data_IF_234542947762
#
_entry.id   IF_234542947762
#
_cell.length_a   1.000
_cell.length_b   1.000
_cell.length_c   1.000
_cell.angle_alpha   90.00
_cell.angle_beta   90.00
_cell.angle_gamma   90.00
#
_symmetry.space_group_name_H-M   'P 1'
#
loop_
_entity.id
_entity.type
_entity.pdbx_description
1 polymer ?
#
# COMPACT_ATOMS: atom_id res chain seq x y z
N UNK A 1 -11.17 19.48 9.31
CA UNK A 1 -10.42 20.22 8.25
C UNK A 1 -10.56 19.16 7.23
N UNK A 2 -10.75 19.24 6.28
CA UNK A 2 -11.41 18.54 4.96
C UNK A 2 -10.11 18.48 3.96
N UNK A 3 -9.78 17.03 3.65
CA UNK A 3 -8.41 17.11 2.47
C UNK A 3 -8.82 17.02 1.01
N UNK A 4 -9.01 18.24 0.16
CA UNK A 4 -9.35 18.19 -0.75
C UNK A 4 -8.03 17.19 -1.78
N UNK A 5 -8.22 16.64 -1.67
CA UNK A 5 -7.37 15.40 -2.26
C UNK A 5 -7.28 16.00 -4.10
N UNK A 6 -8.28 16.07 -4.70
CA UNK A 6 -8.12 16.80 -5.98
C UNK A 6 -8.07 17.96 -6.74
N UNK A 7 -8.03 19.15 -5.85
CA UNK A 7 -7.80 20.34 -5.80
C UNK A 7 -5.89 20.51 -6.39
N UNK A 8 -6.45 21.81 -6.99
CA UNK A 8 -4.96 21.67 -8.03
C UNK A 8 -3.73 22.48 -7.24
N UNK A 9 -2.38 21.72 -7.16
CA UNK A 9 -1.41 22.20 -6.16
C UNK A 9 -0.56 23.38 -6.74
N UNK A 10 -0.28 24.08 -6.27
CA UNK A 10 0.64 25.05 -6.99
C UNK A 10 2.31 24.60 -7.04
N UNK A 11 2.69 24.65 -8.39
CA UNK A 11 3.90 24.02 -8.73
C UNK A 11 3.97 22.42 -9.10
N UNK A 12 2.61 22.06 -9.00
CA UNK A 12 2.08 20.33 -9.57
C UNK A 12 2.00 20.90 -11.08
N UNK A 13 2.77 20.58 -12.03
CA UNK A 13 2.26 19.89 -13.30
C UNK A 13 1.22 18.76 -14.10
N UNK A 14 0.10 18.83 -14.31
CA UNK A 14 -0.12 17.85 -14.83
C UNK A 14 0.71 16.28 -15.36
N UNK A 15 1.62 16.57 -15.95
CA UNK A 15 2.94 15.61 -16.35
C UNK A 15 3.40 14.96 -15.27
N UNK A 16 3.06 15.65 -13.58
CA UNK A 16 3.95 15.14 -12.98
C UNK A 16 3.34 14.32 -12.13
N UNK A 17 1.95 14.35 -12.51
CA UNK A 17 0.56 13.56 -11.72
C UNK A 17 0.89 12.29 -12.01
N UNK A 18 0.46 11.21 -11.31
CA UNK A 18 0.45 9.66 -11.35
C UNK A 18 -0.80 9.32 -12.15
N UNK A 19 -0.38 8.12 -13.05
CA UNK A 19 -1.32 7.58 -13.92
C UNK A 19 -2.83 7.61 -13.20
N UNK A 20 -2.98 6.56 -12.25
CA UNK A 20 -4.34 6.74 -11.59
C UNK A 20 -4.94 7.46 -10.87
N UNK A 21 -4.12 8.29 -10.69
CA UNK A 21 -4.66 9.84 -9.78
C UNK A 21 -5.40 10.68 -11.10
N UNK A 22 -4.67 10.72 -12.41
CA UNK A 22 -5.56 10.85 -13.51
C UNK A 22 -6.53 10.35 -13.57
N UNK A 23 -6.90 8.86 -13.67
CA UNK A 23 -7.67 8.10 -14.26
C UNK A 23 -8.91 8.44 -13.34
N UNK A 24 -8.80 8.00 -11.62
CA UNK A 24 -9.76 8.41 -10.75
C UNK A 24 -10.14 10.02 -10.71
N UNK A 25 -9.37 11.01 -11.62
CA UNK A 25 -9.68 12.50 -11.39
C UNK A 25 -10.75 12.60 -12.96
N UNK A 26 -10.61 12.24 -13.86
CA UNK A 26 -10.86 13.01 -15.22
C UNK A 26 -11.74 11.46 -15.81
N UNK A 27 -12.22 9.96 -15.21
CA UNK A 27 -12.88 9.16 -15.91
C UNK A 27 -14.59 9.41 -14.75
N UNK A 28 -15.38 10.01 -15.58
CA UNK A 28 -16.61 10.14 -15.49
C UNK A 28 -17.09 9.01 -14.74
N UNK A 29 -17.22 7.39 -15.00
CA UNK A 29 -17.10 6.27 -14.61
C UNK A 29 -17.15 6.11 -13.26
N UNK A 30 -15.81 6.90 -12.69
CA UNK A 30 -15.14 6.59 -11.35
C UNK A 30 -16.14 7.67 -10.82
N UNK A 31 -17.05 8.24 -10.83
CA UNK A 31 -17.24 9.95 -9.83
C UNK A 31 -17.46 8.90 -8.54
N UNK A 32 -18.16 7.93 -8.53
CA UNK A 32 -18.47 7.64 -6.92
C UNK A 32 -17.65 7.43 -6.34
N UNK A 33 -16.79 6.64 -6.90
CA UNK A 33 -14.98 6.24 -6.33
C UNK A 33 -14.36 7.20 -5.54
N UNK A 34 -14.66 8.15 -6.70
CA UNK A 34 -14.10 9.51 -6.52
C UNK A 34 -14.34 10.23 -4.97
N UNK A 35 -15.60 10.22 -5.09
CA UNK A 35 -16.46 10.90 -3.97
C UNK A 35 -16.12 10.22 -2.48
N UNK A 36 -16.46 8.46 -2.85
CA UNK A 36 -16.28 7.71 -1.40
C UNK A 36 -14.89 8.11 -0.99
N UNK A 37 -13.66 7.95 -1.76
CA UNK A 37 -12.81 8.40 -1.45
C UNK A 37 -12.31 9.94 -0.63
N UNK A 38 -12.92 10.94 -0.98
CA UNK A 38 -13.04 11.86 -0.49
C UNK A 38 -13.85 11.80 0.90
N UNK A 39 -14.64 11.45 1.48
CA UNK A 39 -15.78 10.65 2.28
C UNK A 39 -14.58 9.89 3.23
N UNK A 40 -13.47 8.95 2.66
CA UNK A 40 -12.69 8.29 3.26
C UNK A 40 -11.94 8.92 4.69
N UNK A 41 -11.42 10.42 3.72
CA UNK A 41 -10.71 11.31 4.32
C UNK A 41 -10.90 12.51 5.40
N UNK A 42 -12.05 12.09 5.96
CA UNK A 42 -13.19 12.65 7.32
C UNK A 42 -12.38 12.61 8.25
N UNK A 43 -11.96 13.49 8.55
CA UNK A 43 -10.82 13.72 10.09
C UNK A 43 -9.57 13.08 10.13
N UNK A 44 -8.95 12.91 9.09
CA UNK A 44 -7.94 12.89 8.39
C UNK A 44 -6.80 13.85 8.70
N UNK A 45 -5.99 13.89 9.51
CA UNK A 45 -5.03 14.86 9.70
C UNK A 45 -3.51 14.67 8.62
N UNK A 46 -3.58 16.17 7.70
CA UNK A 46 -2.42 15.82 6.74
C UNK A 46 -1.41 16.81 7.81
N UNK A 47 -0.62 16.12 8.63
CA UNK A 47 0.31 16.56 9.45
C UNK A 47 1.71 17.71 8.95
N UNK A 48 1.78 16.97 7.63
CA UNK A 48 2.86 17.57 7.41
C UNK A 48 2.68 18.53 6.02
N UNK A 49 1.43 18.79 5.67
CA UNK A 49 1.20 19.53 4.60
C UNK A 49 1.62 18.64 3.15
N UNK A 50 1.90 17.53 2.97
CA UNK A 50 2.45 16.94 1.97
C UNK A 50 1.10 16.00 1.12
N UNK A 51 0.81 15.53 2.20
CA UNK A 51 -0.68 14.16 1.54
C UNK A 51 -1.34 14.46 0.50
N UNK A 52 -1.50 15.23 0.34
CA UNK A 52 -2.86 15.93 -0.70
C UNK A 52 -1.62 16.13 -1.82
N UNK A 53 -0.21 16.53 -2.01
CA UNK A 53 0.45 16.63 -3.02
C UNK A 53 1.16 14.81 -2.96
N UNK A 54 1.36 14.28 -2.29
CA UNK A 54 2.08 12.96 -2.20
C UNK A 54 0.65 12.20 -3.01
N UNK A 55 -0.36 12.10 -2.35
CA UNK A 55 -1.65 11.74 -3.12
C UNK A 55 -1.75 11.74 -4.96
N UNK A 56 -1.30 13.27 -5.50
CA UNK A 56 -1.49 13.15 -6.71
C UNK A 56 0.44 13.04 -7.58
N UNK A 57 0.68 12.99 -6.91
CA UNK A 57 2.32 12.60 -7.13
C UNK A 57 2.88 11.02 -7.94
N UNK A 58 2.43 10.49 -6.76
CA UNK A 58 3.20 9.04 -5.96
C UNK A 58 1.92 8.07 -5.80
N UNK A 59 0.50 8.61 -5.83
CA UNK A 59 -0.81 7.63 -5.39
C UNK A 59 -0.60 6.56 -4.44
N UNK A 60 -0.45 5.83 -4.52
CA UNK A 60 0.10 4.14 -3.78
C UNK A 60 0.15 3.90 -2.21
N UNK A 61 1.11 5.20 -2.02
CA UNK A 61 1.18 5.26 -0.46
C UNK A 61 0.72 5.65 0.17
N UNK A 62 -0.20 7.27 -0.19
CA UNK A 62 -1.39 7.98 0.10
C UNK A 62 -1.99 7.31 0.31
N UNK A 63 -2.69 6.62 -0.81
CA UNK A 63 -3.91 6.27 -1.24
C UNK A 63 -4.31 4.98 0.02
N UNK A 64 -2.76 3.92 0.16
CA UNK A 64 -3.00 3.14 1.07
C UNK A 64 -3.47 3.40 2.62
N UNK A 65 -2.02 4.61 2.98
CA UNK A 65 -2.85 5.08 4.26
C UNK A 65 -4.38 5.44 4.44
N UNK A 66 -4.77 5.98 3.55
CA UNK A 66 -6.48 6.32 3.58
C UNK A 66 -6.97 5.09 3.54
N UNK A 67 -6.70 3.88 2.76
CA UNK A 67 -7.63 3.15 3.17
C UNK A 67 -7.12 2.28 4.31
N UNK A 68 -6.58 2.42 5.27
CA UNK A 68 -5.81 1.76 6.72
C UNK A 68 -6.59 2.77 7.67
N UNK A 69 -6.64 4.19 7.41
CA UNK A 69 -7.22 5.14 8.22
C UNK A 69 -9.09 5.05 8.12
N UNK A 70 -9.20 4.24 7.42
CA UNK A 70 -11.37 3.78 7.19
C UNK A 70 -11.18 2.56 7.63
N UNK A 71 -10.27 2.05 7.10
CA UNK A 71 -10.43 0.34 8.14
C UNK A 71 -10.35 0.36 9.75
N UNK A 72 -9.24 1.30 9.92
CA UNK A 72 -9.43 1.98 11.47
C UNK A 72 -10.86 2.32 12.16
N UNK A 73 -11.34 3.77 11.22
CA UNK A 73 -12.82 3.80 11.65
C UNK A 73 -13.59 3.12 11.75
N UNK A 74 -13.52 2.30 10.70
CA UNK A 74 -15.03 1.02 10.79
C UNK A 74 -14.82 -0.10 11.73
N UNK A 75 -13.43 -0.38 12.12
CA UNK A 75 -13.13 -1.01 13.06
C UNK A 75 -13.44 -0.66 14.81
N UNK A 76 -14.24 1.17 14.73
CA UNK A 76 -14.25 1.47 15.91
C UNK A 76 -12.98 1.79 16.59
N UNK A 77 -12.20 1.92 16.43
CA UNK A 77 -10.50 1.95 16.61
C UNK A 77 -10.62 3.88 17.41
N UNK A 78 -9.95 4.18 17.95
CA UNK A 78 -9.69 5.49 17.91
C UNK A 78 -8.02 6.02 17.98
N UNK A 79 -8.12 6.78 17.20
CA UNK A 79 -6.65 7.42 16.67
C UNK A 79 -5.81 8.87 16.98
N UNK A 80 -4.77 8.36 17.49
CA UNK A 80 -4.14 9.59 17.93
C UNK A 80 -3.13 10.04 16.99
N UNK A 81 -3.61 11.35 16.01
CA UNK A 81 -2.51 11.76 15.25
C UNK A 81 -2.12 13.15 15.36
N UNK A 82 -1.98 13.54 16.90
CA UNK A 82 -0.93 14.34 17.03
C UNK A 82 0.60 14.25 16.64
N UNK A 83 0.86 13.34 16.72
CA UNK A 83 2.39 12.99 16.21
C UNK A 83 2.43 12.18 15.00
N UNK A 84 3.38 12.78 14.32
CA UNK A 84 3.70 12.46 12.44
C UNK A 84 3.85 11.24 12.23
N UNK A 85 4.69 10.43 13.46
CA UNK A 85 4.96 9.07 12.71
C UNK A 85 4.82 8.58 14.55
N UNK A 86 4.49 7.12 14.37
CA UNK A 86 4.25 6.39 12.98
C UNK A 86 2.99 6.29 12.46
N UNK A 87 2.32 6.28 10.98
CA UNK A 87 1.68 6.24 10.20
C UNK A 87 0.31 6.75 10.94
N UNK A 88 0.00 5.59 11.59
CA UNK A 88 -1.43 5.65 12.50
C UNK A 88 -0.67 5.22 14.41
N UNK A 89 -1.12 5.87 15.28
CA UNK A 89 -0.97 5.21 16.53
C UNK A 89 -2.60 5.25 16.79
N UNK A 90 -2.90 3.73 16.84
CA UNK A 90 -4.24 3.62 17.78
C UNK A 90 -4.28 3.76 19.35
N UNK A 91 -5.10 4.51 20.27
CA UNK A 91 -4.94 4.37 21.27
C UNK A 91 -6.35 3.33 21.93
N UNK A 92 -7.31 2.95 21.10
CA UNK A 92 -8.33 2.35 21.58
C UNK A 92 -8.36 0.98 20.55
N UNK A 93 -9.19 -0.56 21.42
CA UNK A 93 -9.21 -1.19 22.22
C UNK A 93 -8.17 -0.83 23.05
N UNK A 94 -7.41 -1.36 22.44
CA UNK A 94 -5.71 -1.28 23.24
C UNK A 94 -4.86 -0.37 22.07
N UNK A 95 -3.46 -0.29 22.34
CA UNK A 95 -2.53 1.25 21.95
C UNK A 95 -1.93 -0.47 21.18
N UNK A 96 -1.54 0.82 19.74
CA UNK A 96 -1.02 0.05 19.24
C UNK A 96 -0.26 0.96 18.11
N UNK A 97 0.72 0.53 16.92
CA UNK A 97 1.23 0.96 16.11
C UNK A 97 0.96 0.45 14.66
N UNK A 98 0.58 1.25 13.70
CA UNK A 98 0.56 0.78 12.35
C UNK A 98 1.61 1.83 11.05
N UNK A 99 2.50 0.85 10.74
CA UNK A 99 3.41 1.89 9.91
C UNK A 99 2.77 1.06 8.36
N UNK A 100 2.35 2.12 7.41
CA UNK A 100 1.84 1.73 6.16
C UNK A 100 3.29 1.64 5.32
N UNK A 101 3.47 0.65 4.22
CA UNK A 101 4.06 0.17 3.45
C UNK A 101 3.23 -0.17 2.04
N UNK A 102 4.11 0.40 0.45
CA UNK A 102 3.86 0.05 -0.12
C UNK A 102 4.77 -0.52 -0.89
N UNK A 103 4.85 -2.04 -1.61
CA UNK A 103 6.03 -2.64 -2.23
C UNK A 103 6.30 -2.52 -3.61
N UNK A 104 6.68 -1.51 -3.93
CA UNK A 104 6.82 -0.36 -5.35
C UNK A 104 7.60 -1.51 -5.96
N UNK A 105 6.96 -1.03 -8.07
CA UNK A 105 8.19 -1.93 -8.78
C UNK A 105 9.42 -1.50 -8.22
N UNK A 106 10.24 -2.19 -9.16
CA UNK A 106 11.90 -2.06 -9.20
C UNK A 106 11.82 -0.49 -10.20
N UNK A 107 12.96 0.54 -10.05
CA UNK A 107 13.19 1.47 -11.17
C UNK A 107 13.28 0.97 -12.38
N UNK A 108 14.38 -0.03 -12.63
CA UNK A 108 14.31 -1.34 -13.86
C UNK A 108 13.41 -1.73 -13.83
N UNK A 109 12.66 -2.02 -13.66
CA UNK A 109 11.47 -2.87 -13.87
C UNK A 109 10.56 -2.30 -14.93
N UNK A 110 9.62 -2.67 -15.78
CA UNK A 110 8.26 -2.03 -16.37
C UNK A 110 7.52 -1.21 -15.21
N UNK A 111 7.63 0.09 -16.03
CA UNK A 111 6.66 0.74 -15.43
C UNK A 111 5.08 0.37 -15.50
N UNK A 112 4.28 0.78 -14.58
CA UNK A 112 2.77 0.49 -14.54
C UNK A 112 2.35 1.19 -15.68
N UNK A 113 2.65 2.65 -15.49
CA UNK A 113 1.72 3.25 -16.40
C UNK A 113 1.76 2.07 -18.19
N UNK A 114 2.73 1.36 -18.84
CA UNK A 114 2.75 0.56 -19.23
C UNK A 114 1.62 -0.77 -19.49
N UNK A 115 1.03 -0.88 -18.41
CA UNK A 115 0.02 -2.08 -17.84
C UNK A 115 -0.81 -2.04 -19.04
N UNK A 116 -1.13 -3.48 -19.48
CA UNK A 116 -1.97 -4.11 -20.56
C UNK A 116 -3.34 -4.14 -20.39
N UNK A 117 -4.07 -4.31 -21.42
CA UNK A 117 -5.26 -5.05 -21.02
C UNK A 117 -5.41 -6.50 -20.98
N UNK A 118 -4.08 -7.40 -21.56
CA UNK A 118 -3.86 -8.66 -21.49
C UNK A 118 -3.24 -8.86 -20.33
N UNK A 119 -2.19 -8.07 -19.79
CA UNK A 119 -1.60 -7.97 -18.06
C UNK A 119 -2.97 -7.91 -17.14
N UNK A 120 -3.85 -7.17 -17.57
CA UNK A 120 -5.55 -7.34 -16.26
C UNK A 120 -6.21 -8.73 -16.91
N UNK A 121 -6.27 -9.36 -17.95
CA UNK A 121 -6.87 -10.35 -18.18
C UNK A 121 -6.27 -11.22 -17.50
N UNK A 122 -4.97 -11.35 -17.50
CA UNK A 122 -4.16 -12.44 -17.21
C UNK A 122 -4.48 -12.43 -15.68
N UNK A 123 -4.87 -12.14 -14.55
CA UNK A 123 -5.11 -11.90 -13.23
C UNK A 123 -6.58 -12.84 -13.59
N UNK A 124 -7.03 -13.63 -14.13
CA UNK A 124 -7.88 -14.22 -14.81
C UNK A 124 -7.58 -15.53 -14.47
N UNK A 125 -6.80 -15.85 -14.89
CA UNK A 125 -5.80 -17.21 -14.46
C UNK A 125 -5.39 -17.06 -13.55
N UNK A 126 -5.74 -18.93 -12.95
CA UNK A 126 -5.36 -18.99 -11.56
C UNK A 126 -3.78 -19.09 -11.56
N UNK A 127 -3.22 -18.57 -10.54
CA UNK A 127 -1.82 -18.53 -10.05
C UNK A 127 -1.26 -19.70 -10.62
N UNK A 128 -1.59 -21.03 -10.18
CA UNK A 128 -0.97 -22.44 -10.33
C UNK A 128 -0.47 -22.70 -11.66
N UNK A 129 -1.49 -22.05 -12.51
CA UNK A 129 -1.78 -22.06 -14.36
C UNK A 129 -1.00 -21.52 -14.64
N UNK A 130 -0.20 -20.15 -13.76
CA UNK A 130 0.46 -19.34 -14.46
C UNK A 130 2.09 -19.69 -14.37
N UNK A 131 2.54 -19.33 -16.27
CA UNK A 131 4.25 -20.30 -16.84
C UNK A 131 5.18 -19.62 -15.41
N UNK A 132 5.17 -18.19 -15.86
CA UNK A 132 5.92 -17.08 -14.66
C UNK A 132 5.64 -17.37 -13.22
N UNK A 133 4.49 -17.77 -13.39
CA UNK A 133 4.26 -17.62 -11.45
C UNK A 133 5.44 -17.70 -10.65
N UNK A 134 6.22 -18.66 -10.65
CA UNK A 134 7.34 -18.77 -9.83
C UNK A 134 8.48 -17.76 -9.76
N UNK A 135 8.84 -16.94 -11.06
CA UNK A 135 9.30 -15.79 -11.53
C UNK A 135 8.38 -14.65 -10.44
N UNK A 136 7.35 -14.44 -10.77
CA UNK A 136 6.68 -13.62 -9.79
C UNK A 136 6.81 -13.74 -8.42
N UNK A 137 6.55 -14.64 -8.04
CA UNK A 137 6.54 -15.17 -6.66
C UNK A 137 7.72 -14.49 -6.19
N UNK A 138 9.09 -15.05 -6.53
CA UNK A 138 10.39 -14.31 -6.27
C UNK A 138 10.87 -13.14 -6.19
N UNK A 139 10.48 -12.46 -7.22
CA UNK A 139 10.79 -10.79 -7.17
C UNK A 139 9.28 -10.13 -6.04
N UNK A 140 8.47 -10.95 -5.77
CA UNK A 140 7.32 -10.40 -4.71
C UNK A 140 8.00 -10.37 -3.45
N UNK A 141 8.68 -11.91 -3.01
CA UNK A 141 9.38 -11.98 -1.67
C UNK A 141 10.44 -10.97 -1.31
N UNK A 142 11.17 -10.65 -2.89
CA UNK A 142 12.43 -9.93 -2.45
C UNK A 142 11.98 -8.37 -2.39
N UNK A 143 10.76 -7.92 -2.81
CA UNK A 143 10.10 -6.69 -2.67
C UNK A 143 9.45 -6.50 -1.38
N UNK A 144 8.80 -7.29 -1.17
CA UNK A 144 8.29 -7.14 0.25
C UNK A 144 9.48 -7.18 1.62
N UNK A 145 9.96 -8.42 1.12
CA UNK A 145 11.11 -8.36 2.35
C UNK A 145 12.05 -7.00 2.38
N UNK A 146 12.39 -6.18 1.44
CA UNK A 146 12.96 -5.07 1.74
C UNK A 146 11.83 -4.12 2.38
N UNK A 147 10.82 -4.14 1.79
CA UNK A 147 9.75 -3.05 2.33
C UNK A 147 9.67 -3.37 3.82
N UNK A 148 9.39 -4.48 4.16
CA UNK A 148 9.40 -4.80 5.87
C UNK A 148 10.61 -4.36 6.28
N UNK A 149 11.91 -4.78 6.08
CA UNK A 149 13.29 -4.21 6.95
C UNK A 149 13.26 -2.91 6.91
N UNK A 150 13.64 -2.00 5.36
CA UNK A 150 12.72 -0.70 5.58
C UNK A 150 12.02 0.12 6.84
N UNK A 151 10.63 -0.29 6.99
CA UNK A 151 10.08 -0.06 8.20
C UNK A 151 10.49 -0.71 9.60
N UNK A 152 11.04 -1.91 9.77
CA UNK A 152 11.66 -2.27 11.14
C UNK A 152 12.75 -1.28 11.37
N UNK A 153 13.84 -0.60 10.10
CA UNK A 153 14.84 0.47 10.54
C UNK A 153 13.82 1.40 10.89
N UNK A 154 12.87 1.67 10.66
CA UNK A 154 12.15 3.00 11.02
C UNK A 154 11.61 2.94 12.50
N UNK A 155 10.94 1.78 13.10
CA UNK A 155 11.07 1.49 14.30
C UNK A 155 12.19 1.57 15.57
N UNK A 156 13.29 1.06 14.72
CA UNK A 156 14.40 1.63 15.62
C UNK A 156 15.07 3.29 15.67
N UNK A 157 14.41 3.84 15.14
CA UNK A 157 14.26 5.19 15.67
C UNK A 157 13.47 5.80 15.93
N UNK A 158 12.02 5.27 15.66
CA UNK A 158 10.68 5.40 16.96
C UNK A 158 10.92 5.22 17.90
N UNK A 159 11.71 4.32 18.23
CA UNK A 159 12.08 3.95 20.33
C UNK A 159 12.86 4.81 20.68
N UNK A 160 13.69 5.80 19.97
CA UNK A 160 13.77 7.20 20.69
C UNK A 160 13.06 8.05 21.17
N UNK A 161 12.08 8.03 20.74
CA UNK A 161 11.14 9.63 21.12
C UNK A 161 10.34 9.50 21.59
N UNK A 162 10.33 10.68 22.53
CA UNK A 162 9.61 10.42 24.19
C UNK A 162 7.99 10.06 24.07
N UNK A 163 7.31 9.88 23.07
CA UNK A 163 6.05 9.25 23.33
C UNK A 163 5.47 8.23 22.65
N UNK A 164 6.90 7.29 22.13
CA UNK A 164 6.89 5.95 21.89
C UNK A 164 6.88 4.71 22.59
N UNK A 165 6.17 4.13 23.00
CA UNK A 165 6.46 2.91 23.87
C UNK A 165 6.44 1.37 23.51
N UNK A 166 7.68 1.34 23.71
CA UNK A 166 7.98 -0.21 22.61
C UNK A 166 7.51 -1.89 23.02
N UNK A 167 7.26 -1.14 24.13
CA UNK A 167 6.29 -1.87 24.96
C UNK A 167 4.72 -2.38 24.34
N UNK A 168 4.14 -1.26 23.23
CA UNK A 168 3.05 -1.14 22.19
C UNK A 168 3.32 -1.88 20.75
N UNK A 169 2.33 -3.01 20.15
CA UNK A 169 2.63 -3.82 19.51
C UNK A 169 2.60 -2.81 18.03
N UNK A 170 3.93 -3.12 17.26
CA UNK A 170 4.18 -2.16 16.09
C UNK A 170 3.82 -3.63 14.86
N UNK A 171 2.72 -2.87 13.79
CA UNK A 171 2.29 -3.31 12.94
C UNK A 171 2.54 -3.03 11.92
N UNK A 172 3.51 -3.03 10.77
CA UNK A 172 3.60 -3.04 9.37
C UNK A 172 2.35 -3.14 7.98
N UNK A 173 1.48 -2.53 7.76
CA UNK A 173 0.61 -2.42 7.20
C UNK A 173 1.07 -2.97 5.36
N UNK A 174 1.44 -3.26 5.14
CA UNK A 174 2.03 -3.84 3.87
C UNK A 174 1.03 -3.91 2.37
N UNK A 175 1.02 -3.26 1.08
CA UNK A 175 0.41 -3.45 0.09
C UNK A 175 1.33 -4.16 -1.07
N UNK A 176 1.24 -4.89 -2.06
CA UNK A 176 1.49 -5.49 -2.49
C UNK A 176 1.16 -4.19 -4.34
N UNK A 177 2.56 -3.61 -4.63
CA UNK A 177 2.51 -2.59 -6.03
C UNK A 177 3.82 -3.30 -6.79
N UNK A 178 4.41 -4.20 -7.08
CA UNK A 178 5.60 -4.59 -6.84
C UNK A 178 5.91 -4.97 -8.05
N UNK A 179 5.12 -5.22 -8.88
CA UNK A 179 5.08 -5.37 -10.86
C UNK A 179 4.33 -4.92 -11.45
N UNK A 180 4.14 -4.79 -12.83
CA UNK A 180 3.25 -4.48 -13.58
C UNK A 180 1.66 -4.90 -13.39
N UNK A 181 1.86 -6.57 -13.22
CA UNK A 181 0.69 -7.46 -12.83
C UNK A 181 0.42 -7.69 -11.39
N UNK A 182 0.76 -6.85 -10.26
CA UNK A 182 0.33 -7.08 -8.50
C UNK A 182 -0.99 -7.34 -8.86
N UNK A 183 -1.50 -7.84 -8.28
CA UNK A 183 -2.41 -8.63 -7.72
C UNK A 183 -2.51 -10.29 -8.31
N UNK A 184 -1.84 -10.66 -8.65
CA UNK A 184 -1.63 -11.81 -9.17
C UNK A 184 -0.97 -13.11 -8.31
N UNK A 185 -0.25 -12.28 -7.33
CA UNK A 185 0.32 -13.07 -6.42
C UNK A 185 -0.09 -13.63 -5.20
N UNK A 186 -0.93 -12.93 -5.17
CA UNK A 186 -2.25 -13.02 -3.66
C UNK A 186 -1.57 -13.20 -2.61
N UNK A 187 -1.55 -14.40 -1.85
CA UNK A 187 -1.24 -14.18 -0.42
C UNK A 187 0.06 -14.93 -0.32
N UNK A 188 0.72 -15.38 -1.74
CA UNK A 188 1.80 -16.58 -1.52
C UNK A 188 3.17 -15.86 -1.11
N UNK A 189 3.24 -14.58 -1.44
CA UNK A 189 5.10 -13.89 -1.10
C UNK A 189 4.83 -13.56 0.41
N UNK A 190 3.82 -13.15 0.92
CA UNK A 190 3.77 -13.33 2.29
C UNK A 190 3.91 -14.77 3.25
N UNK A 191 2.96 -15.20 2.25
CA UNK A 191 3.23 -16.67 2.94
C UNK A 191 4.52 -17.37 3.00
N UNK A 192 5.21 -17.42 1.92
CA UNK A 192 6.49 -17.78 1.66
C UNK A 192 7.65 -16.81 2.42
N UNK A 193 7.59 -15.64 2.36
CA UNK A 193 8.63 -14.90 3.28
C UNK A 193 8.80 -15.36 4.94
N UNK A 194 7.31 -15.46 5.13
CA UNK A 194 7.13 -15.60 6.66
C UNK A 194 7.26 -16.96 7.32
N UNK A 195 6.82 -18.04 6.53
CA UNK A 195 6.78 -19.31 7.29
C UNK A 195 7.63 -20.29 6.14
N UNK A 196 8.09 -19.84 5.13
CA UNK A 196 9.10 -20.69 4.22
C UNK A 196 8.31 -21.70 3.40
N UNK A 197 6.74 -21.42 3.09
CA UNK A 197 6.45 -22.03 2.72
C UNK A 197 6.38 -21.37 1.00
N UNK A 198 6.99 -22.33 0.04
CA UNK A 198 7.21 -21.89 -1.30
C UNK A 198 5.91 -23.19 -1.60
N UNK A 199 4.45 -22.64 -2.34
CA UNK A 199 3.70 -24.00 -3.10
C UNK A 199 4.67 -24.47 -3.78
N UNK A 200 4.82 -25.72 -3.28
CA UNK A 200 5.25 -27.11 -3.38
C UNK A 200 4.02 -27.62 -4.83
N UNK A 201 3.67 -26.86 -5.76
CA UNK A 201 3.42 -28.04 -6.99
C UNK A 201 4.68 -29.44 -7.36
N UNK A 202 4.91 -30.31 -6.41
CA UNK A 202 5.35 -31.19 -7.05
C UNK A 202 4.60 -32.37 -7.57
N UNK A 203 4.21 -31.91 -8.83
CA UNK A 203 3.32 -33.89 -9.72
C UNK A 203 4.09 -34.38 -9.15
N UNK A 204 2.34 -35.15 -7.90
CA UNK A 204 2.34 -36.37 -7.73
C UNK A 204 1.61 -37.45 -8.69
N UNK A 205 1.99 -37.64 -9.91
CA UNK A 205 2.01 -38.68 -10.71
C UNK A 205 3.01 -39.50 -11.02
N UNK A 206 2.77 -40.17 -9.83
CA UNK A 206 3.75 -41.85 -9.49
C UNK A 206 2.71 -42.48 -8.99
N UNK A 207 2.19 -43.25 -9.89
CA UNK A 207 1.80 -44.88 -9.45
C UNK A 207 0.65 -45.17 -10.86
#
# INVERSE_FOLDING_TARGET
>A
MELLLFDDIEGLSDDNKHSKFKLLRDECQLLNERQLLCTYTNGLMDRDHKMVRQFQETFHSTYWEIIIYQLCLEAGFSLDQSHPFPDFIVKSPSEFYIEAVVANIKQAGTPENKRTLEDQLSMLIPPHLQKDFSDVLDESIIRSSNAIFSKIKKYEDYKKKSWFDDKNPFVIALSSCDQINYGREFIYPMMALLYCKKGHQKERNRS
#
